data_IF_963151066509
#
_entry.id   IF_963151066509
#
_cell.length_a   1.000
_cell.length_b   1.000
_cell.length_c   1.000
_cell.angle_alpha   90.00
_cell.angle_beta   90.00
_cell.angle_gamma   90.00
#
_symmetry.space_group_name_H-M   'P 1'
#
loop_
_entity.id
_entity.type
_entity.pdbx_description
1 polymer ?
#
# COMPACT_ATOMS: atom_id res chain seq x y z
N UNK A 1 0.92 3.16 8.04
CA UNK A 1 1.88 3.68 8.02
C UNK A 1 1.61 4.15 6.39
N UNK A 2 2.57 3.43 5.98
CA UNK A 2 3.41 3.14 4.72
C UNK A 2 2.14 2.95 3.41
N UNK A 3 1.27 1.87 3.97
CA UNK A 3 0.12 1.02 2.96
C UNK A 3 -0.65 2.75 3.14
N UNK A 4 -0.91 3.36 3.68
CA UNK A 4 -1.82 4.45 3.17
C UNK A 4 -1.35 5.31 2.35
N UNK A 5 0.03 5.90 2.84
CA UNK A 5 0.93 6.52 1.80
C UNK A 5 0.58 6.01 0.50
N UNK A 6 0.44 4.64 0.27
CA UNK A 6 0.63 3.69 -1.13
C UNK A 6 -1.25 4.24 -1.60
N UNK A 7 -2.55 4.33 -0.75
CA UNK A 7 -3.31 4.33 -0.87
C UNK A 7 -3.51 5.80 -1.21
N UNK A 8 -3.17 7.16 -1.25
CA UNK A 8 -3.07 8.69 -1.23
C UNK A 8 -3.88 8.76 -0.15
N UNK A 9 -3.93 8.56 0.67
CA UNK A 9 -4.69 8.91 2.55
C UNK A 9 -3.89 9.42 3.27
N UNK A 10 -3.99 10.08 4.12
CA UNK A 10 -3.42 10.68 5.15
C UNK A 10 -3.22 9.07 6.02
N UNK A 11 -1.47 9.56 7.01
CA UNK A 11 -1.08 8.12 7.37
C UNK A 11 -2.35 7.40 8.84
N UNK A 12 -2.43 8.51 9.07
CA UNK A 12 -3.48 8.26 10.07
C UNK A 12 -4.97 7.69 9.83
N UNK A 13 -5.01 7.34 8.71
CA UNK A 13 -5.89 6.06 8.15
C UNK A 13 -5.43 5.02 8.14
N UNK A 14 -4.56 4.76 7.46
CA UNK A 14 -4.24 3.24 7.97
C UNK A 14 -3.96 3.03 9.66
N UNK A 15 -3.34 3.58 10.72
CA UNK A 15 -3.58 3.06 11.97
C UNK A 15 -4.84 2.22 12.27
N UNK A 16 -5.79 3.48 11.66
CA UNK A 16 -7.39 3.11 11.95
C UNK A 16 -7.62 1.77 11.46
N UNK A 17 -7.20 1.55 9.97
CA UNK A 17 -7.05 0.41 9.22
C UNK A 17 -6.36 -1.26 9.84
N UNK A 18 -5.32 -0.51 11.18
CA UNK A 18 -4.38 -1.70 11.46
C UNK A 18 -5.29 -2.20 12.66
N UNK A 19 -6.06 -1.39 13.69
CA UNK A 19 -6.22 -1.76 14.64
C UNK A 19 -7.81 -2.20 14.57
N UNK A 20 -9.08 -1.69 13.95
CA UNK A 20 -9.93 -2.10 13.74
C UNK A 20 -10.62 -3.15 13.46
N UNK A 21 -10.09 -3.70 12.41
CA UNK A 21 -10.43 -5.15 12.00
C UNK A 21 -9.87 -6.54 12.89
N UNK A 22 -8.69 -6.53 13.50
CA UNK A 22 -8.36 -7.33 14.25
C UNK A 22 -9.14 -7.29 15.52
N UNK A 23 -9.63 -6.27 16.03
CA UNK A 23 -10.36 -6.50 16.99
C UNK A 23 -11.92 -6.47 16.57
N UNK A 24 -12.21 -5.98 15.51
CA UNK A 24 -13.71 -7.31 14.96
C UNK A 24 -13.54 -8.82 14.90
N UNK A 25 -12.28 -9.11 14.09
CA UNK A 25 -11.97 -10.12 14.17
C UNK A 25 -12.12 -10.92 15.14
N UNK A 26 -11.27 -10.55 16.01
CA UNK A 26 -11.13 -11.46 17.58
C UNK A 26 -12.97 -11.33 18.26
N UNK A 27 -13.80 -10.92 17.43
CA UNK A 27 -14.95 -10.98 18.50
C UNK A 27 -15.86 -11.89 17.11
N UNK A 28 -15.95 -12.13 15.74
CA UNK A 28 -16.47 -12.83 14.85
C UNK A 28 -15.48 -13.73 14.01
N UNK A 29 -14.68 -13.63 14.60
CA UNK A 29 -13.87 -14.61 14.04
C UNK A 29 -13.54 -16.09 14.46
N UNK A 30 -13.20 -17.19 13.43
CA UNK A 30 -13.60 -18.20 13.61
C UNK A 30 -12.23 -19.27 13.82
N UNK A 31 -11.16 -18.42 13.29
CA UNK A 31 -9.79 -18.93 13.94
C UNK A 31 -8.72 -18.29 14.48
N UNK A 32 -8.24 -18.39 15.62
CA UNK A 32 -7.20 -18.07 16.80
C UNK A 32 -5.72 -17.64 16.16
N UNK A 33 -5.65 -18.35 14.68
CA UNK A 33 -4.08 -18.11 14.40
C UNK A 33 -3.93 -16.77 13.28
N UNK A 34 -5.38 -16.45 12.69
CA UNK A 34 -5.30 -15.55 11.45
C UNK A 34 -5.20 -13.91 12.03
N UNK A 35 -4.32 -13.42 11.41
CA UNK A 35 -3.99 -11.70 11.65
C UNK A 35 -4.16 -11.03 10.70
N UNK A 36 -5.47 -10.66 10.90
CA UNK A 36 -5.93 -9.39 9.95
C UNK A 36 -5.15 -8.26 9.70
N UNK A 37 -4.49 -7.71 8.33
CA UNK A 37 -3.93 -6.44 8.52
C UNK A 37 -3.68 -6.21 7.13
N UNK A 38 -2.96 -4.99 6.80
CA UNK A 38 -3.52 -3.94 5.61
C UNK A 38 -2.51 -5.00 4.24
N UNK A 39 -2.96 -4.75 3.19
CA UNK A 39 -2.26 -5.66 2.41
C UNK A 39 -1.75 -4.65 0.93
N UNK A 40 -0.56 -4.70 0.72
CA UNK A 40 0.26 -3.72 -0.45
C UNK A 40 -0.72 -3.26 -1.62
N UNK A 41 -1.19 -4.74 -2.48
CA UNK A 41 -2.02 -4.72 -3.71
C UNK A 41 -2.99 -4.20 -3.13
N UNK A 42 -4.17 -4.10 -2.17
CA UNK A 42 -5.37 -3.68 -2.19
C UNK A 42 -4.81 -2.09 -1.83
N UNK A 43 -4.10 -1.68 -1.28
CA UNK A 43 -3.74 -0.05 -1.21
C UNK A 43 -3.19 0.47 -2.39
N UNK A 44 -2.65 -0.67 -3.36
CA UNK A 44 -2.15 0.53 -4.96
C UNK A 44 -3.49 0.26 -5.53
N UNK A 45 -4.22 -0.70 -5.42
CA UNK A 45 -5.55 -0.27 -5.88
C UNK A 45 -6.51 0.55 -5.79
N UNK A 46 -6.70 0.91 -4.30
CA UNK A 46 -7.52 1.69 -3.93
C UNK A 46 -7.05 3.22 -4.43
N UNK A 47 -5.63 3.22 -4.30
CA UNK A 47 -5.01 4.66 -4.95
C UNK A 47 -5.15 4.77 -6.24
N UNK A 48 -5.35 3.69 -7.18
CA UNK A 48 -5.57 3.76 -8.71
C UNK A 48 -6.65 4.24 -8.65
N UNK A 49 -7.76 3.92 -7.67
CA UNK A 49 -9.18 4.43 -8.18
C UNK A 49 -9.28 5.87 -7.43
N UNK A 50 -8.43 6.41 -6.33
CA UNK A 50 -8.41 7.68 -5.58
C UNK A 50 -7.43 8.82 -6.84
N UNK A 51 -6.52 8.01 -7.87
CA UNK A 51 -6.53 8.71 -8.83
C UNK A 51 -7.04 9.12 -10.02
N UNK A 52 -7.46 8.08 -10.47
CA UNK A 52 -8.27 8.08 -11.81
C UNK A 52 -9.75 9.27 -10.77
N UNK A 53 -10.03 9.61 -9.61
CA UNK A 53 -11.23 10.24 -9.50
C UNK A 53 -10.81 11.71 -9.40
N UNK A 54 -9.54 11.67 -8.66
CA UNK A 54 -9.24 13.15 -8.54
C UNK A 54 -8.33 13.48 -9.58
N UNK A 55 -7.97 12.75 -10.64
CA UNK A 55 -8.10 13.35 -12.16
C UNK A 55 -9.38 13.78 -12.49
N UNK A 56 -10.43 13.19 -12.52
CA UNK A 56 -11.49 13.41 -12.70
C UNK A 56 -12.51 14.91 -12.42
N UNK A 57 -11.95 15.45 -11.31
CA UNK A 57 -12.37 16.40 -10.90
C UNK A 57 -11.91 17.78 -11.29
N UNK A 58 -10.81 17.65 -11.53
CA UNK A 58 -9.83 18.65 -12.38
C UNK A 58 -9.88 19.01 -13.44
N UNK A 59 -11.03 18.67 -13.89
CA UNK A 59 -11.62 19.12 -15.46
C UNK A 59 -12.86 19.53 -14.90
N UNK A 60 -13.73 20.15 -13.68
CA UNK A 60 -14.57 21.04 -13.37
C UNK A 60 -14.27 21.81 -12.65
N UNK A 61 -12.97 22.20 -12.33
CA UNK A 61 -12.91 23.82 -11.70
C UNK A 61 -12.63 24.37 -12.21
N UNK A 62 -13.77 25.36 -12.74
CA UNK A 62 -13.36 26.68 -13.91
C UNK A 62 -12.71 27.50 -12.68
N UNK A 63 -11.58 27.81 -13.01
CA UNK A 63 -11.14 29.17 -12.54
C UNK A 63 -11.63 29.77 -11.27
N UNK A 64 -11.20 29.13 -10.10
CA UNK A 64 -11.43 30.27 -9.18
C UNK A 64 -9.77 30.40 -8.12
N UNK A 65 -9.29 31.02 -7.84
CA UNK A 65 -8.31 31.51 -7.50
C UNK A 65 -8.02 31.10 -5.59
N UNK A 66 -9.14 29.68 -5.55
CA UNK A 66 -9.17 29.55 -4.31
C UNK A 66 -7.76 28.37 -4.12
N UNK A 67 -6.53 28.78 -3.48
CA UNK A 67 -5.39 27.95 -2.97
C UNK A 67 -5.79 26.73 -2.59
N UNK A 68 -5.11 25.71 -2.75
CA UNK A 68 -5.30 24.36 -3.08
C UNK A 68 -5.02 24.16 -1.13
N UNK A 69 -5.97 24.36 -0.44
CA UNK A 69 -5.83 23.93 0.77
C UNK A 69 -6.14 22.41 0.86
N UNK A 70 -4.84 21.45 1.68
CA UNK A 70 -4.03 20.41 1.78
C UNK A 70 -5.33 19.42 2.32
N UNK A 71 -5.65 20.12 3.40
CA UNK A 71 -6.87 19.82 4.29
C UNK A 71 -8.23 19.15 3.33
N UNK A 72 -8.77 19.90 2.06
CA UNK A 72 -9.98 20.00 1.80
C UNK A 72 -9.72 18.42 0.76
N UNK A 73 -8.64 18.65 0.12
CA UNK A 73 -8.59 17.50 -0.55
C UNK A 73 -7.74 16.24 0.30
N UNK A 74 -7.09 15.84 0.98
CA UNK A 74 -7.19 14.62 2.46
C UNK A 74 -8.37 14.05 2.23
N UNK A 75 -9.79 15.34 2.62
CA UNK A 75 -10.76 14.85 3.47
C UNK A 75 -11.88 14.30 2.42
N UNK A 76 -11.42 14.25 0.91
CA UNK A 76 -12.56 14.38 -0.09
C UNK A 76 -11.59 12.80 -0.43
N UNK A 77 -10.78 12.58 -0.44
CA UNK A 77 -9.33 11.21 -0.75
C UNK A 77 -10.01 10.32 0.19
N UNK A 78 -10.93 10.65 1.70
CA UNK A 78 -10.66 9.70 2.72
C UNK A 78 -12.10 9.40 2.54
N UNK A 79 -12.97 10.40 2.34
CA UNK A 79 -14.74 10.04 1.95
C UNK A 79 -14.61 9.45 0.86
N UNK A 80 -13.71 9.06 0.03
CA UNK A 80 -14.02 8.43 -1.23
C UNK A 80 -13.87 6.90 -0.86
N UNK A 81 -12.37 7.17 -0.16
CA UNK A 81 -11.88 5.61 0.24
C UNK A 81 -13.09 4.82 0.93
N UNK A 82 -13.13 5.62 2.15
CA UNK A 82 -14.83 4.91 3.10
C UNK A 82 -15.75 4.74 2.28
N UNK A 83 -16.46 5.52 1.02
CA UNK A 83 -17.79 4.96 0.26
C UNK A 83 -16.63 3.70 -0.61
N UNK A 84 -15.90 3.31 -0.93
CA UNK A 84 -14.75 2.50 -2.03
C UNK A 84 -14.87 1.03 -0.62
N UNK A 85 -14.90 1.38 0.03
CA UNK A 85 -14.29 0.48 1.25
C UNK A 85 -16.10 -0.24 1.78
N UNK A 86 -16.89 0.78 2.35
CA UNK A 86 -18.18 0.45 2.46
C UNK A 86 -18.89 -0.74 1.33
N UNK A 87 -19.04 -0.20 -0.01
CA UNK A 87 -18.86 -0.82 -1.46
C UNK A 87 -18.39 -2.11 -1.58
N UNK A 88 -17.21 -2.37 -1.18
CA UNK A 88 -16.48 -3.42 -0.77
C UNK A 88 -17.23 -4.52 0.28
N UNK A 89 -17.80 -4.02 1.18
CA UNK A 89 -18.22 -4.62 2.22
C UNK A 89 -19.65 -5.15 1.80
N UNK A 90 -20.52 -4.43 1.20
CA UNK A 90 -21.72 -5.20 1.24
C UNK A 90 -21.30 -5.66 -0.26
N UNK A 91 -20.59 -5.91 -1.19
CA UNK A 91 -20.39 -6.74 -2.48
C UNK A 91 -20.22 -8.15 -1.34
N UNK A 92 -18.87 -8.03 -0.82
CA UNK A 92 -18.66 -9.04 0.27
C UNK A 92 -19.68 -9.97 1.07
N UNK A 93 -20.78 -9.01 1.61
CA UNK A 93 -21.53 -9.28 2.16
C UNK A 93 -22.61 -10.03 1.61
N UNK A 94 -22.67 -9.18 0.19
CA UNK A 94 -23.60 -10.39 -0.72
C UNK A 94 -23.39 -11.50 -1.64
N UNK A 95 -21.84 -11.50 -1.60
CA UNK A 95 -21.09 -12.66 -2.17
C UNK A 95 -21.25 -14.08 -0.77
N UNK A 96 -21.10 -13.77 0.37
CA UNK A 96 -21.26 -14.58 1.62
C UNK A 96 -22.72 -14.63 1.23
N UNK A 97 -23.44 -14.09 1.29
CA UNK A 97 -25.19 -14.40 1.14
C UNK A 97 -25.35 -15.59 0.59
N UNK A 98 -24.83 -15.79 -0.73
CA UNK A 98 -24.56 -16.59 -2.19
C UNK A 98 -23.65 -17.31 -2.13
N UNK A 99 -23.21 -17.47 -0.92
CA UNK A 99 -22.16 -18.68 -0.49
C UNK A 99 -20.90 -18.76 -1.54
N UNK A 100 -20.83 -17.66 -2.31
CA UNK A 100 -19.40 -17.61 -3.06
C UNK A 100 -18.39 -17.99 -2.54
N UNK A 101 -18.19 -18.20 -1.66
CA UNK A 101 -16.86 -18.49 -0.99
C UNK A 101 -16.64 -20.13 -1.44
N UNK A 102 -17.43 -20.62 -1.35
CA UNK A 102 -17.02 -22.15 -2.10
C UNK A 102 -16.15 -22.36 -3.47
N UNK A 103 -16.07 -21.31 -4.26
CA UNK A 103 -15.46 -21.02 -5.34
C UNK A 103 -13.67 -20.65 -5.13
N UNK A 104 -13.73 -20.20 -3.58
CA UNK A 104 -12.51 -19.77 -3.36
C UNK A 104 -11.44 -21.17 -2.72
N UNK A 105 -12.47 -21.88 -2.69
CA UNK A 105 -11.37 -23.37 -1.90
C UNK A 105 -11.43 -24.26 -3.64
N UNK A 106 -11.60 -23.79 -4.46
CA UNK A 106 -11.66 -24.60 -5.95
C UNK A 106 -10.49 -23.49 -6.84
N UNK A 107 -9.95 -22.41 -5.93
CA UNK A 107 -8.18 -22.13 -6.33
C UNK A 107 -6.98 -22.91 -6.23
N UNK A 108 -6.68 -23.46 -7.28
CA UNK A 108 -5.64 -23.94 -7.42
C UNK A 108 -4.48 -23.19 -6.92
N UNK A 109 -3.48 -23.84 -6.08
CA UNK A 109 -2.24 -23.32 -5.59
C UNK A 109 -1.09 -22.64 -6.82
N UNK A 110 -1.79 -23.05 -8.17
CA UNK A 110 -0.44 -22.77 -8.92
C UNK A 110 -1.30 -21.39 -9.40
N UNK A 111 -2.44 -20.97 -9.51
CA UNK A 111 -3.05 -19.83 -9.94
C UNK A 111 -2.67 -18.84 -8.28
N UNK A 112 -2.97 -19.10 -7.07
CA UNK A 112 -2.90 -18.24 -6.01
C UNK A 112 -1.42 -17.74 -6.44
N UNK A 113 -0.32 -19.01 -6.24
CA UNK A 113 1.10 -18.73 -6.10
C UNK A 113 1.42 -17.78 -7.60
N UNK A 114 1.20 -18.04 -9.01
CA UNK A 114 0.81 -16.92 -10.00
C UNK A 114 0.43 -15.68 -9.99
N UNK A 115 -0.96 -15.82 -9.22
CA UNK A 115 -1.49 -14.45 -9.13
C UNK A 115 -0.38 -13.76 -7.73
N UNK A 116 0.11 -14.32 -6.71
CA UNK A 116 0.83 -13.62 -5.73
C UNK A 116 2.38 -13.29 -6.17
N UNK A 117 2.75 -13.55 -7.15
CA UNK A 117 4.46 -13.48 -7.47
C UNK A 117 3.99 -12.41 -8.22
N UNK A 118 2.88 -12.34 -9.30
CA UNK A 118 2.89 -11.25 -10.16
C UNK A 118 2.46 -10.19 -9.31
N UNK A 119 2.16 -10.03 -8.17
CA UNK A 119 1.25 -8.97 -7.36
C UNK A 119 2.48 -8.32 -6.46
N UNK A 120 3.33 -9.21 -6.52
CA UNK A 120 4.82 -8.52 -6.01
C UNK A 120 5.49 -8.32 -6.81
N UNK A 121 5.32 -8.94 -8.01
CA UNK A 121 6.43 -8.06 -8.96
C UNK A 121 5.62 -6.45 -9.22
N UNK A 122 4.19 -6.29 -9.21
CA UNK A 122 3.44 -5.19 -9.47
C UNK A 122 3.88 -4.10 -8.52
N UNK A 123 3.59 -4.66 -7.12
CA UNK A 123 4.24 -3.92 -6.07
C UNK A 123 5.70 -3.34 -5.61
N UNK A 124 6.23 -4.11 -6.06
CA UNK A 124 8.10 -3.62 -6.12
C UNK A 124 8.30 -2.61 -7.43
N UNK A 125 7.98 -2.95 -8.13
CA UNK A 125 7.39 -1.74 -9.64
C UNK A 125 7.08 -0.60 -9.18
N UNK A 126 5.83 -0.54 -8.47
CA UNK A 126 5.14 0.35 -8.58
C UNK A 126 6.22 1.24 -7.10
N UNK A 127 6.90 0.68 -5.96
CA UNK A 127 7.33 1.61 -5.30
C UNK A 127 8.81 1.88 -5.54
N UNK A 128 9.54 1.27 -6.77
CA UNK A 128 11.19 1.77 -7.71
C UNK A 128 11.01 3.27 -7.61
N UNK A 129 10.08 3.90 -7.96
CA UNK A 129 10.10 5.37 -8.34
C UNK A 129 9.99 6.61 -7.31
N UNK A 130 9.71 5.87 -5.82
CA UNK A 130 9.31 6.68 -4.65
C UNK A 130 10.95 6.38 -4.09
N UNK A 131 11.46 5.23 -4.20
CA UNK A 131 12.70 4.79 -4.10
C UNK A 131 13.55 6.11 -4.42
N UNK A 132 13.74 6.52 -5.57
CA UNK A 132 14.50 7.31 -6.25
C UNK A 132 14.42 8.88 -5.96
N UNK A 133 12.41 8.87 -4.90
CA UNK A 133 12.38 10.35 -5.08
C UNK A 133 12.00 11.11 -6.23
N UNK A 134 11.79 10.16 -7.19
CA UNK A 134 11.34 10.82 -8.71
C UNK A 134 9.49 11.07 -8.82
N UNK A 135 9.82 12.56 -8.99
CA UNK A 135 8.21 12.78 -9.10
C UNK A 135 7.45 12.80 -10.20
N UNK A 136 7.40 11.40 -10.71
CA UNK A 136 6.68 10.99 -11.77
C UNK A 136 5.09 11.43 -12.00
N UNK A 137 4.61 12.03 -13.20
CA UNK A 137 3.49 12.31 -13.55
C UNK A 137 2.55 10.90 -13.71
N UNK A 138 2.12 10.69 -12.47
CA UNK A 138 1.14 9.76 -12.69
C UNK A 138 -0.29 9.38 -13.58
N UNK A 139 -0.07 8.50 -14.60
CA UNK A 139 -1.02 8.02 -15.43
C UNK A 139 -2.21 7.00 -15.45
N UNK A 140 -2.98 6.83 -15.54
CA UNK A 140 -3.74 5.69 -15.22
C UNK A 140 -4.32 4.89 -16.96
N UNK A 141 -4.37 3.44 -16.58
CA UNK A 141 -4.72 2.69 -17.65
C UNK A 141 -4.24 1.56 -17.66
N UNK A 142 -4.87 0.59 -18.54
CA UNK A 142 -4.42 -0.84 -18.51
C UNK A 142 -2.60 -0.43 -19.46
N UNK A 143 -1.84 -1.22 -18.53
CA UNK A 143 -0.02 -1.00 -19.02
C UNK A 143 0.42 0.11 -18.37
N UNK A 144 0.03 0.60 -17.37
CA UNK A 144 0.22 1.71 -16.77
C UNK A 144 2.00 0.99 -15.96
N UNK A 145 1.72 -0.02 -15.56
CA UNK A 145 3.21 -0.60 -15.55
C UNK A 145 4.41 -0.47 -15.78
N UNK A 146 4.23 -0.71 -17.47
CA UNK A 146 5.00 -0.58 -18.61
C UNK A 146 5.61 0.86 -18.84
N UNK A 147 4.41 2.00 -18.80
CA UNK A 147 4.56 3.39 -18.78
C UNK A 147 5.46 3.75 -17.52
N UNK A 148 5.31 3.03 -16.30
CA UNK A 148 6.09 3.87 -15.23
C UNK A 148 7.63 3.05 -15.66
N UNK A 149 7.71 1.95 -15.97
CA UNK A 149 9.10 1.83 -16.37
C UNK A 149 9.90 2.69 -17.32
N UNK A 150 8.99 2.70 -18.66
CA UNK A 150 9.54 3.64 -19.10
C UNK A 150 9.67 5.08 -19.01
N UNK A 151 8.71 5.91 -18.13
CA UNK A 151 9.14 7.09 -17.33
C UNK A 151 10.26 7.18 -16.73
N UNK A 152 10.45 5.88 -15.71
CA UNK A 152 11.29 5.46 -14.93
C UNK A 152 13.00 5.71 -15.21
N UNK A 153 13.04 5.06 -16.55
CA UNK A 153 14.09 4.85 -17.78
C UNK A 153 14.90 6.47 -18.44
N UNK A 154 13.48 7.17 -18.62
CA UNK A 154 13.61 8.62 -18.87
C UNK A 154 14.04 9.28 -18.03
N UNK A 155 13.28 9.54 -17.00
CA UNK A 155 14.10 10.63 -15.75
C UNK A 155 14.69 9.95 -14.81
N UNK A 156 15.77 9.30 -14.95
CA UNK A 156 16.55 8.36 -13.78
C UNK A 156 17.66 9.69 -13.49
N UNK A 157 18.42 10.44 -14.70
CA UNK A 157 18.86 11.34 -14.50
C UNK A 157 18.38 12.85 -13.70
N UNK A 158 17.88 13.10 -12.81
CA UNK A 158 16.82 13.98 -12.00
C UNK A 158 16.82 13.53 -10.89
N UNK A 159 17.34 12.37 -10.46
CA UNK A 159 17.31 11.81 -9.13
C UNK A 159 18.22 12.37 -7.62
N UNK A 160 17.21 13.08 -6.85
CA UNK A 160 17.42 13.15 -5.50
C UNK A 160 18.90 12.61 -5.06
N UNK A 161 20.26 12.80 -5.10
CA UNK A 161 21.26 11.81 -4.83
C UNK A 161 20.74 11.52 -3.19
N UNK A 162 20.87 12.60 -2.39
CA UNK A 162 20.52 12.64 -0.86
C UNK A 162 19.14 11.54 -0.56
N UNK A 163 18.05 11.51 -1.11
CA UNK A 163 17.15 10.54 -0.92
C UNK A 163 17.63 9.09 -1.16
N UNK A 164 18.07 9.12 -2.66
CA UNK A 164 18.57 7.90 -2.74
C UNK A 164 19.58 7.44 -1.65
N UNK A 165 20.82 7.77 -1.97
CA UNK A 165 22.17 7.23 0.05
C UNK A 165 21.09 6.86 0.81
N UNK A 166 19.92 7.60 1.09
CA UNK A 166 19.24 7.22 2.57
C UNK A 166 18.70 6.14 2.00
N UNK A 167 17.57 5.76 1.18
CA UNK A 167 16.94 4.75 0.63
C UNK A 167 17.85 3.35 0.62
N UNK A 168 19.24 3.43 0.04
CA UNK A 168 20.11 2.16 0.04
C UNK A 168 20.56 1.96 1.72
N UNK A 169 20.92 3.11 2.45
CA UNK A 169 21.67 2.58 3.92
C UNK A 169 20.40 1.74 4.78
N UNK A 170 19.05 2.42 4.51
CA UNK A 170 17.63 2.18 4.98
C UNK A 170 17.68 0.48 4.76
N UNK A 171 17.69 0.28 3.07
CA UNK A 171 17.84 -1.22 2.91
C UNK A 171 18.83 -2.28 3.15
N UNK A 172 19.75 -1.57 3.54
CA UNK A 172 20.99 -2.31 3.68
C UNK A 172 20.57 -2.70 5.21
N UNK A 173 20.77 -1.59 6.01
CA UNK A 173 20.38 -1.78 7.46
C UNK A 173 19.07 -2.75 7.66
N UNK A 174 17.78 -2.52 7.32
CA UNK A 174 16.90 -3.69 7.07
C UNK A 174 17.38 -4.73 6.91
N UNK A 175 17.51 -5.15 5.72
CA UNK A 175 17.91 -6.42 4.53
C UNK A 175 18.94 -7.42 5.94
N UNK A 176 19.97 -6.54 6.45
CA UNK A 176 21.11 -7.03 7.52
C UNK A 176 20.49 -7.49 8.60
N UNK A 177 19.82 -6.56 9.43
CA UNK A 177 18.86 -6.46 10.26
C UNK A 177 17.97 -7.81 10.33
N UNK A 178 16.99 -8.16 9.33
CA UNK A 178 16.24 -9.16 9.27
C UNK A 178 17.07 -10.69 8.98
N UNK A 179 18.08 -10.55 7.77
CA UNK A 179 18.36 -11.93 7.11
C UNK A 179 19.77 -12.47 8.54
N UNK A 180 20.77 -11.70 8.63
CA UNK A 180 21.95 -12.08 9.54
C UNK A 180 21.64 -11.57 11.30
N UNK A 181 21.31 -10.55 11.37
CA UNK A 181 20.68 -10.34 12.93
C UNK A 181 19.91 -10.75 13.92
N UNK A 182 18.43 -11.40 13.01
CA UNK A 182 17.05 -11.68 13.98
C UNK A 182 17.53 -13.14 13.96
N UNK A 183 17.98 -14.40 13.10
CA UNK A 183 18.42 -15.68 13.42
C UNK A 183 19.32 -15.54 14.48
N UNK A 184 20.49 -14.72 14.60
CA UNK A 184 21.47 -15.11 15.55
C UNK A 184 20.79 -14.49 16.84
N UNK A 185 20.05 -13.49 16.85
CA UNK A 185 19.32 -13.25 18.27
C UNK A 185 18.17 -13.78 18.65
N UNK A 186 17.61 -14.71 17.71
CA UNK A 186 16.37 -15.75 17.86
C UNK A 186 16.76 -16.94 18.97
N UNK A 187 18.22 -16.78 18.84
CA UNK A 187 19.09 -18.27 19.56
C UNK A 187 19.56 -17.64 20.96
N UNK A 188 19.16 -16.57 21.15
CA UNK A 188 19.25 -15.93 22.54
C UNK A 188 18.54 -15.49 23.26
N UNK A 189 17.03 -14.60 22.45
CA UNK A 189 15.92 -14.26 23.09
C UNK A 189 14.74 -14.56 22.65
N UNK A 190 13.55 -15.02 22.97
CA UNK A 190 12.56 -15.15 22.18
C UNK A 190 11.57 -14.41 21.39
N UNK A 191 11.83 -13.13 21.55
CA UNK A 191 11.19 -12.29 21.21
C UNK A 191 11.91 -11.39 19.86
N UNK A 192 11.71 -11.26 18.85
CA UNK A 192 12.21 -10.88 16.91
C UNK A 192 12.30 -9.42 17.72
N UNK A 193 13.37 -8.78 17.15
CA UNK A 193 13.75 -7.81 16.89
C UNK A 193 12.87 -6.71 15.89
N UNK A 194 12.21 -5.51 16.31
CA UNK A 194 11.13 -4.95 15.41
C UNK A 194 12.78 -3.78 14.83
N UNK A 195 13.02 -4.34 14.28
CA UNK A 195 14.32 -3.19 13.51
C UNK A 195 13.15 -2.18 12.55
N UNK A 196 11.86 -2.47 11.65
CA UNK A 196 11.39 -1.77 11.18
C UNK A 196 10.80 -0.84 12.11
N UNK A 197 10.20 -0.95 13.61
CA UNK A 197 10.40 0.38 13.91
C UNK A 197 11.28 1.04 14.58
N UNK A 198 12.64 0.80 14.22
CA UNK A 198 13.93 1.43 14.98
C UNK A 198 14.36 2.32 13.72
N UNK A 199 14.26 1.91 12.40
CA UNK A 199 14.48 2.57 11.62
C UNK A 199 13.31 3.86 11.33
N UNK A 200 12.28 3.23 11.35
CA UNK A 200 11.14 4.80 11.76
C UNK A 200 11.17 6.08 12.57
N UNK A 201 11.64 5.32 13.85
CA UNK A 201 12.25 6.22 14.81
C UNK A 201 13.58 7.31 14.65
N UNK A 202 14.34 6.23 13.95
CA UNK A 202 15.74 7.47 13.64
C UNK A 202 15.50 8.55 12.21
N UNK A 203 14.10 8.23 11.77
CA UNK A 203 13.83 9.31 10.46
C UNK A 203 13.46 10.39 10.93
N UNK A 204 13.52 11.06 12.62
CA UNK A 204 12.81 12.13 12.93
C UNK A 204 13.60 13.29 13.68
#
# INVERSE_FOLDING_TARGET
>A
MAYASLAGVPAVVGLYTSFLPPLLYAIFGTSKHVSLGMFAVIALMVGNVEQKHGASLNWHQNSSAFTPDNNVNDLQSVQLVACLTFAVGIVLAIMALCQFHIISVYLTDPLIGGFTTAAAFHVLWSQIPKMFALKLTTRSGLFKLFYIIYDFFGQIKNTNLPDLTLTIVCLIFLYVGKIYINPLVAKKCPVPIPFDLIVVSTKR
#
